data_IF_989393310524
#
_entry.id   IF_989393310524
#
_cell.length_a   1.000
_cell.length_b   1.000
_cell.length_c   1.000
_cell.angle_alpha   90.00
_cell.angle_beta   90.00
_cell.angle_gamma   90.00
#
_symmetry.space_group_name_H-M   'P 1'
#
loop_
_entity.id
_entity.type
_entity.pdbx_description
1 polymer ?
#
# COMPACT_ATOMS: atom_id res chain seq x y z
N UNK A 1 -1.11 6.16 -25.17
CA UNK A 1 -0.84 6.52 -23.94
C UNK A 1 0.19 7.62 -23.59
N UNK A 2 0.49 8.12 -22.99
CA UNK A 2 1.43 9.07 -22.41
C UNK A 2 1.84 8.26 -21.19
N UNK A 3 3.56 7.71 -21.44
CA UNK A 3 3.91 6.88 -20.49
C UNK A 3 4.75 7.68 -19.47
N UNK A 4 4.53 7.15 -18.09
CA UNK A 4 5.70 7.91 -16.99
C UNK A 4 7.68 8.40 -17.64
N UNK A 5 7.63 6.99 -18.59
CA UNK A 5 9.13 7.14 -18.80
C UNK A 5 9.09 9.09 -19.86
N UNK A 6 7.57 8.96 -21.12
CA UNK A 6 7.76 9.75 -21.55
C UNK A 6 7.40 11.48 -21.10
N UNK A 7 6.76 11.19 -19.67
CA UNK A 7 7.26 12.07 -18.82
C UNK A 7 8.19 12.59 -18.30
N UNK A 8 8.67 11.55 -17.88
CA UNK A 8 10.22 11.94 -17.12
C UNK A 8 11.25 12.69 -18.22
N UNK A 9 11.31 12.16 -19.71
CA UNK A 9 12.41 12.78 -20.56
C UNK A 9 11.61 14.12 -20.88
N UNK A 10 10.43 14.51 -21.12
CA UNK A 10 9.85 15.77 -20.75
C UNK A 10 10.32 17.07 -19.86
N UNK A 11 10.17 15.94 -18.77
CA UNK A 11 10.55 16.80 -17.44
C UNK A 11 12.30 17.09 -17.30
N UNK A 12 12.97 15.98 -17.60
CA UNK A 12 14.52 16.33 -17.91
C UNK A 12 15.17 17.08 -18.58
N UNK A 13 14.10 17.49 -19.66
CA UNK A 13 14.45 18.24 -21.21
C UNK A 13 14.29 19.45 -21.32
N UNK A 14 13.11 19.94 -20.20
CA UNK A 14 12.24 21.22 -19.65
C UNK A 14 13.17 22.00 -19.07
N UNK A 15 13.54 23.22 -19.79
CA UNK A 15 14.48 24.24 -19.72
C UNK A 15 14.10 25.01 -17.71
N UNK A 16 12.76 25.15 -18.08
CA UNK A 16 12.10 25.29 -16.48
C UNK A 16 12.18 24.38 -15.79
N UNK A 17 12.39 23.26 -15.60
CA UNK A 17 12.38 22.03 -14.85
C UNK A 17 14.22 22.49 -14.44
N UNK A 18 14.74 22.27 -15.54
CA UNK A 18 16.33 22.69 -15.52
C UNK A 18 16.63 23.71 -14.34
N UNK A 19 16.19 24.84 -14.66
CA UNK A 19 16.12 26.25 -13.93
C UNK A 19 15.68 25.97 -12.49
N UNK A 20 14.53 25.11 -12.10
CA UNK A 20 13.63 24.99 -11.06
C UNK A 20 14.89 24.13 -10.03
N UNK A 21 15.47 23.04 -10.79
CA UNK A 21 15.91 22.24 -9.83
C UNK A 21 17.39 21.92 -9.58
N UNK A 22 18.00 23.07 -10.70
CA UNK A 22 19.42 23.54 -10.02
C UNK A 22 19.88 24.14 -9.04
N UNK A 23 19.61 24.35 -7.86
CA UNK A 23 19.44 25.04 -6.53
C UNK A 23 19.41 23.34 -5.84
N UNK A 24 18.68 22.61 -6.02
CA UNK A 24 18.91 21.47 -5.13
C UNK A 24 20.08 19.81 -5.84
N UNK A 25 20.23 18.74 -5.12
CA UNK A 25 21.12 17.66 -5.03
C UNK A 25 19.81 17.36 -5.46
N UNK A 26 20.98 16.51 -6.66
CA UNK A 26 20.56 15.26 -7.80
C UNK A 26 19.58 14.06 -7.20
N UNK A 27 20.20 13.84 -6.51
CA UNK A 27 19.25 12.83 -5.55
C UNK A 27 17.88 12.88 -4.99
N UNK A 28 18.09 14.37 -4.58
CA UNK A 28 16.39 14.68 -4.22
C UNK A 28 15.91 15.11 -5.66
N UNK A 29 15.93 15.43 -6.63
CA UNK A 29 15.59 15.62 -7.91
C UNK A 29 15.33 14.75 -8.73
N UNK A 30 16.02 13.87 -8.71
CA UNK A 30 15.51 12.38 -9.55
C UNK A 30 14.24 12.18 -8.50
N UNK A 31 14.23 11.54 -7.11
CA UNK A 31 13.23 10.99 -6.44
C UNK A 31 12.11 11.98 -6.71
N UNK A 32 12.16 13.25 -6.52
CA UNK A 32 11.09 14.46 -6.84
C UNK A 32 10.42 14.19 -7.95
N UNK A 33 11.15 14.66 -9.25
CA UNK A 33 10.79 13.83 -10.72
C UNK A 33 10.06 12.91 -10.96
N UNK A 34 10.43 12.04 -10.23
CA UNK A 34 9.75 9.99 -10.21
C UNK A 34 8.65 10.12 -9.13
N UNK A 35 8.10 10.81 -8.30
CA UNK A 35 7.21 11.19 -8.06
C UNK A 35 6.36 12.07 -8.67
N UNK A 36 6.66 13.00 -9.10
CA UNK A 36 5.59 14.06 -10.20
C UNK A 36 5.34 13.52 -10.90
N UNK A 37 5.94 12.46 -11.78
CA UNK A 37 6.14 12.20 -13.22
C UNK A 37 4.31 10.76 -13.02
N UNK A 38 4.66 10.51 -12.11
CA UNK A 38 3.46 9.35 -11.36
C UNK A 38 1.73 10.23 -11.00
N UNK A 39 2.32 11.63 -10.18
CA UNK A 39 1.12 12.49 -10.13
C UNK A 39 0.85 12.93 -11.45
N UNK A 40 1.27 13.52 -12.24
CA UNK A 40 1.16 13.90 -13.67
C UNK A 40 0.20 12.65 -14.39
N UNK A 41 1.09 11.51 -14.35
CA UNK A 41 0.36 10.14 -15.15
C UNK A 41 -1.33 10.05 -14.76
N UNK A 42 -0.91 9.75 -13.40
CA UNK A 42 -2.27 10.07 -12.82
C UNK A 42 -3.13 11.14 -13.08
N UNK A 43 -3.25 12.19 -12.98
CA UNK A 43 -4.05 13.51 -13.29
C UNK A 43 -4.30 13.04 -15.02
N UNK A 44 -3.38 13.05 -15.57
CA UNK A 44 -3.49 13.18 -17.19
C UNK A 44 -3.94 11.76 -17.51
N UNK A 45 -4.31 10.61 -16.88
CA UNK A 45 -5.05 9.33 -17.01
C UNK A 45 -6.56 9.56 -16.39
N UNK A 46 -6.93 10.35 -15.43
CA UNK A 46 -7.56 9.91 -14.20
C UNK A 46 -8.50 11.62 -13.98
N UNK A 47 -7.92 12.61 -14.55
CA UNK A 47 -8.49 14.01 -14.46
C UNK A 47 -9.37 13.88 -14.88
N UNK A 48 -9.76 13.60 -16.12
CA UNK A 48 -11.31 13.49 -16.69
C UNK A 48 -12.42 12.57 -15.94
N UNK A 49 -11.68 11.61 -15.69
CA UNK A 49 -12.14 10.99 -14.60
C UNK A 49 -13.09 11.79 -13.26
N UNK A 50 -12.54 11.84 -12.77
CA UNK A 50 -12.12 12.94 -11.44
C UNK A 50 -13.10 14.07 -11.88
N UNK A 51 -13.60 14.06 -13.69
CA UNK A 51 -15.10 15.32 -14.01
C UNK A 51 -15.82 14.52 -13.95
N UNK A 52 -16.00 13.49 -14.24
CA UNK A 52 -16.85 12.14 -14.76
C UNK A 52 -16.92 11.37 -14.29
N UNK A 53 -17.67 11.52 -12.84
CA UNK A 53 -17.77 9.92 -12.11
C UNK A 53 -19.29 9.59 -12.22
N UNK A 54 -19.45 8.92 -13.23
CA UNK A 54 -20.55 8.19 -13.54
C UNK A 54 -20.85 6.79 -13.71
N UNK A 55 -20.17 6.47 -14.70
CA UNK A 55 -19.64 5.02 -15.64
C UNK A 55 -18.87 4.03 -14.69
N UNK A 56 -17.91 4.73 -13.16
CA UNK A 56 -16.83 3.69 -12.80
C UNK A 56 -17.28 2.89 -11.63
N UNK A 57 -18.79 3.13 -11.18
CA UNK A 57 -19.28 2.46 -9.95
C UNK A 57 -18.51 0.34 -9.97
N UNK A 58 -18.94 0.07 -10.83
CA UNK A 58 -18.90 -1.55 -11.24
C UNK A 58 -17.46 -1.68 -10.73
N UNK A 59 -16.44 -1.16 -11.84
CA UNK A 59 -14.71 -1.25 -11.97
C UNK A 59 -14.37 -0.85 -10.36
N UNK A 60 -15.19 0.26 -9.57
CA UNK A 60 -14.76 0.41 -8.28
C UNK A 60 -14.75 -0.72 -7.43
N UNK A 61 -16.44 -1.32 -6.86
CA UNK A 61 -16.59 -2.23 -6.35
C UNK A 61 -15.78 -3.53 -6.66
N UNK A 62 -15.19 -4.02 -7.79
CA UNK A 62 -14.41 -4.70 -8.22
C UNK A 62 -12.74 -4.90 -7.72
N UNK A 63 -12.34 -3.74 -7.79
CA UNK A 63 -11.18 -3.43 -7.71
C UNK A 63 -11.09 -3.32 -6.02
N UNK A 64 -12.37 -2.67 -5.11
CA UNK A 64 -12.33 -3.17 -3.84
C UNK A 64 -12.35 -4.22 -3.53
N UNK A 65 -13.41 -5.25 -3.49
CA UNK A 65 -13.66 -6.62 -3.87
C UNK A 65 -12.21 -7.46 -3.98
N UNK A 66 -11.30 -6.99 -5.01
CA UNK A 66 -9.68 -7.77 -5.05
C UNK A 66 -9.17 -7.50 -4.06
N UNK A 67 -9.31 -6.03 -3.64
CA UNK A 67 -8.12 -5.64 -2.10
C UNK A 67 -8.47 -6.22 -0.92
N UNK A 68 -10.15 -6.42 -0.87
CA UNK A 68 -10.27 -7.84 0.28
C UNK A 68 -10.15 -8.79 0.19
N UNK A 69 -9.98 -9.55 -1.41
CA UNK A 69 -9.46 -11.26 -1.26
C UNK A 69 -8.46 -11.57 -1.12
N UNK A 70 -7.01 -9.94 -1.28
CA UNK A 70 -5.90 -10.29 -1.31
C UNK A 70 -5.35 -10.24 0.36
N UNK A 71 -6.48 -9.34 0.79
CA UNK A 71 -5.84 -9.50 2.62
C UNK A 71 -6.25 -10.59 3.54
N UNK A 72 -6.85 -11.64 2.40
CA UNK A 72 -6.44 -12.72 3.18
C UNK A 72 -5.21 -13.52 3.02
N UNK A 73 -4.33 -13.42 1.88
CA UNK A 73 -3.32 -13.75 1.43
C UNK A 73 -2.81 -13.35 2.31
N UNK A 74 -2.56 -11.84 2.39
CA UNK A 74 -1.81 -10.85 3.15
C UNK A 74 -1.47 -11.49 4.77
N UNK A 75 -2.55 -12.01 5.50
CA UNK A 75 -2.65 -12.48 6.90
C UNK A 75 -2.17 -14.01 6.55
N UNK A 76 -2.21 -14.48 5.43
CA UNK A 76 -1.73 -16.06 5.86
C UNK A 76 -0.11 -15.77 5.35
N UNK A 77 0.37 -14.83 4.41
CA UNK A 77 1.95 -14.08 4.63
C UNK A 77 2.18 -13.95 5.43
N UNK A 78 1.42 -12.96 6.67
CA UNK A 78 2.24 -12.89 8.14
C UNK A 78 2.39 -14.05 8.76
N UNK A 79 1.48 -14.90 8.65
CA UNK A 79 1.56 -15.73 10.04
C UNK A 79 2.42 -16.94 9.91
N UNK A 80 3.03 -16.95 8.57
CA UNK A 80 4.10 -17.29 8.17
C UNK A 80 4.95 -17.02 8.87
N UNK A 81 5.24 -15.29 8.74
CA UNK A 81 6.38 -14.69 8.95
C UNK A 81 6.28 -15.02 10.82
N UNK A 82 5.56 -14.50 11.58
CA UNK A 82 5.44 -15.36 12.96
C UNK A 82 6.26 -16.39 12.89
N UNK A 83 5.33 -17.67 12.36
CA UNK A 83 6.22 -19.21 12.19
C UNK A 83 7.50 -19.31 12.43
N UNK A 84 7.94 -18.09 11.22
CA UNK A 84 9.12 -18.75 10.79
C UNK A 84 10.34 -17.69 11.64
N UNK A 85 9.88 -16.56 12.28
CA UNK A 85 10.72 -16.01 13.36
C UNK A 85 10.77 -16.49 14.33
N UNK A 86 9.79 -17.68 14.92
CA UNK A 86 9.95 -18.17 15.93
C UNK A 86 10.36 -19.73 15.38
N UNK A 87 11.29 -19.89 14.30
CA UNK A 87 11.53 -20.84 13.99
C UNK A 87 11.15 -22.57 13.57
N UNK A 88 9.44 -22.35 14.01
CA UNK A 88 8.55 -23.39 13.39
C UNK A 88 8.19 -23.99 12.19
N UNK A 89 9.21 -23.17 11.59
CA UNK A 89 8.81 -23.42 9.85
C UNK A 89 10.21 -23.03 9.41
N UNK A 90 10.23 -23.46 8.34
CA UNK A 90 11.34 -23.25 7.73
C UNK A 90 10.98 -23.00 5.87
N UNK A 91 11.62 -21.62 5.46
CA UNK A 91 10.60 -21.30 4.28
C UNK A 91 12.22 -20.54 3.26
N UNK A 92 12.28 -20.88 2.07
CA UNK A 92 13.43 -20.33 1.61
C UNK A 92 13.68 -18.67 1.57
N UNK A 93 13.41 -18.22 2.65
CA UNK A 93 13.48 -16.80 3.25
C UNK A 93 14.86 -16.38 3.81
N UNK A 94 15.73 -15.86 3.74
CA UNK A 94 16.69 -15.10 3.96
C UNK A 94 16.44 -14.26 5.57
N UNK A 95 16.05 -13.30 5.19
CA UNK A 95 15.46 -11.64 5.76
C UNK A 95 14.28 -11.72 6.01
N UNK A 96 14.02 -10.67 7.33
CA UNK A 96 12.92 -10.20 6.86
C UNK A 96 12.41 -9.23 6.25
N UNK A 97 12.53 -8.77 5.53
CA UNK A 97 12.64 -7.87 4.41
C UNK A 97 11.89 -8.68 3.46
N UNK A 98 12.41 -9.75 3.20
CA UNK A 98 11.72 -10.88 2.27
C UNK A 98 10.16 -10.99 1.84
N UNK A 99 9.65 -10.81 3.36
CA UNK A 99 7.96 -10.61 3.48
C UNK A 99 7.73 -9.58 3.24
N UNK A 100 8.10 -8.67 3.35
CA UNK A 100 7.35 -7.05 3.00
C UNK A 100 7.73 -6.90 1.44
N UNK A 101 8.66 -7.62 0.55
CA UNK A 101 8.79 -8.28 -1.06
C UNK A 101 7.34 -8.76 -1.24
N UNK A 102 6.87 -10.19 -0.82
CA UNK A 102 5.89 -11.38 -0.78
C UNK A 102 4.50 -10.39 -0.54
N UNK A 103 4.62 -9.64 0.14
CA UNK A 103 3.60 -8.78 0.48
C UNK A 103 3.22 -7.67 -0.41
N UNK A 104 3.98 -7.10 -1.17
CA UNK A 104 3.90 -6.15 -2.19
C UNK A 104 2.98 -6.61 -3.66
N UNK A 105 4.06 -8.23 -3.42
CA UNK A 105 3.85 -9.27 -4.43
C UNK A 105 3.04 -10.90 -4.25
N UNK A 106 1.91 -10.33 -3.55
CA UNK A 106 1.01 -11.05 -2.69
C UNK A 106 0.12 -12.33 -3.83
N UNK A 107 0.33 -11.69 -5.05
CA UNK A 107 -0.52 -12.61 -5.90
C UNK A 107 0.03 -13.97 -6.66
N UNK A 108 1.44 -13.35 -6.62
CA UNK A 108 3.03 -14.73 -6.98
C UNK A 108 3.31 -14.90 -5.64
N UNK A 109 3.34 -15.01 -4.11
CA UNK A 109 3.63 -15.27 -3.52
C UNK A 109 3.36 -17.16 -3.59
N UNK A 110 4.72 -17.63 -3.39
CA UNK A 110 4.79 -19.24 -3.98
C UNK A 110 4.49 -19.92 -2.32
N UNK A 111 4.79 -19.19 -1.37
CA UNK A 111 4.77 -19.72 0.26
C UNK A 111 3.06 -19.85 0.78
N UNK A 112 2.41 -19.51 0.19
CA UNK A 112 0.82 -19.74 0.54
C UNK A 112 0.08 -20.38 0.08
N UNK A 113 -1.22 -20.92 0.69
CA UNK A 113 -1.95 -21.44 0.14
C UNK A 113 -2.57 -20.98 -0.90
N UNK A 114 -3.73 -21.31 -1.74
CA UNK A 114 -5.00 -20.41 -2.02
C UNK A 114 -5.78 -20.00 -1.07
N UNK A 115 -6.44 -18.89 -1.66
CA UNK A 115 -7.68 -18.50 -0.60
C UNK A 115 -8.63 -19.75 -0.77
N UNK A 116 -9.52 -20.29 0.00
CA UNK A 116 -10.63 -20.95 0.11
C UNK A 116 -11.73 -20.40 0.37
N UNK A 117 -12.96 -21.08 0.08
CA UNK A 117 -14.17 -20.42 -0.52
C UNK A 117 -14.66 -20.13 1.47
N UNK A 118 -13.90 -21.26 2.46
CA UNK A 118 -14.42 -21.01 3.74
C UNK A 118 -13.71 -19.77 3.93
N UNK A 119 -12.53 -19.45 3.66
CA UNK A 119 -12.25 -17.86 4.49
C UNK A 119 -12.33 -16.49 3.45
N UNK A 120 -13.12 -16.91 2.69
CA UNK A 120 -13.75 -15.72 1.84
C UNK A 120 -14.88 -15.53 2.92
N UNK A 121 -15.52 -16.89 3.17
CA UNK A 121 -17.05 -16.80 4.08
C UNK A 121 -16.58 -16.09 5.27
N UNK A 122 -15.41 -16.69 5.90
CA UNK A 122 -14.86 -15.83 7.27
C UNK A 122 -14.80 -14.23 7.55
N UNK A 123 -14.22 -13.86 5.57
CA UNK A 123 -13.67 -12.57 5.32
C UNK A 123 -15.26 -11.88 5.46
N UNK A 124 -16.48 -12.44 4.54
CA UNK A 124 -17.51 -12.04 4.11
C UNK A 124 -18.42 -11.53 5.69
N UNK A 125 -18.51 -12.84 7.02
CA UNK A 125 -18.71 -12.45 8.21
C UNK A 125 -18.13 -11.36 9.21
N UNK A 126 -16.93 -11.05 8.77
CA UNK A 126 -15.94 -9.67 8.99
C UNK A 126 -16.72 -8.22 8.67
N UNK A 127 -16.84 -8.29 7.57
CA UNK A 127 -17.32 -7.39 6.54
C UNK A 127 -18.57 -6.95 7.28
N UNK A 128 -19.02 -7.97 7.25
CA UNK A 128 -21.17 -8.18 7.34
C UNK A 128 -21.08 -7.33 9.26
N UNK A 129 -19.95 -8.03 9.87
CA UNK A 129 -19.87 -7.63 11.47
C UNK A 129 -19.33 -6.10 12.19
N UNK A 130 -18.32 -5.59 10.99
CA UNK A 130 -17.92 -4.29 11.63
C UNK A 130 -18.77 -3.07 11.40
N UNK A 131 -18.41 -2.39 12.25
CA UNK A 131 -19.42 -1.33 12.41
C UNK A 131 -18.16 -0.48 11.48
N UNK A 132 -19.02 0.80 10.63
CA UNK A 132 -19.19 1.38 9.79
C UNK A 132 -17.17 2.45 10.46
N UNK A 133 -16.08 1.71 11.07
CA UNK A 133 -14.59 1.95 10.91
C UNK A 133 -14.20 2.82 9.56
N UNK A 134 -13.86 4.12 9.61
CA UNK A 134 -13.13 4.35 8.12
C UNK A 134 -11.71 3.95 8.34
N UNK A 135 -10.91 3.37 9.59
CA UNK A 135 -9.65 2.53 9.74
C UNK A 135 -8.99 1.86 8.74
N UNK A 136 -9.78 0.64 8.48
CA UNK A 136 -9.43 -0.66 8.35
C UNK A 136 -9.39 -0.46 6.50
N UNK A 137 -9.33 0.18 6.18
CA UNK A 137 -8.88 0.44 4.50
C UNK A 137 -7.39 0.79 3.70
N UNK A 138 -6.92 1.73 5.29
CA UNK A 138 -5.60 2.32 4.03
C UNK A 138 -4.01 1.72 4.96
N UNK A 139 -4.61 0.18 5.23
CA UNK A 139 -3.23 -0.48 5.82
C UNK A 139 -2.03 -0.67 4.56
N UNK A 140 -1.39 -0.23 4.65
CA UNK A 140 -0.08 -0.23 3.69
C UNK A 140 0.98 -1.03 4.02
N UNK A 141 0.64 -1.33 5.27
CA UNK A 141 1.97 -2.54 5.75
C UNK A 141 1.54 -3.50 6.51
N UNK A 142 1.09 -4.48 5.57
CA UNK A 142 0.35 -5.51 6.09
C UNK A 142 1.60 -6.64 7.01
N UNK A 143 2.85 -6.39 6.34
CA UNK A 143 3.79 -7.35 7.02
C UNK A 143 4.86 -6.28 8.30
N UNK A 144 4.52 -5.17 8.95
CA UNK A 144 4.75 -4.66 9.79
C UNK A 144 4.99 -5.45 11.00
N UNK A 145 5.71 -6.72 11.53
CA UNK A 145 5.55 -7.40 12.64
C UNK A 145 5.91 -6.63 13.87
N UNK A 146 6.71 -5.94 14.00
CA UNK A 146 7.84 -5.21 14.70
C UNK A 146 6.66 -3.40 15.09
N UNK A 147 5.76 -2.98 14.21
CA UNK A 147 4.52 -1.86 14.53
C UNK A 147 3.42 -3.04 15.21
N UNK A 148 2.84 -4.04 14.76
CA UNK A 148 1.92 -4.92 15.36
C UNK A 148 1.81 -5.27 17.01
N UNK A 149 3.76 -5.17 17.08
CA UNK A 149 3.67 -5.67 18.29
C UNK A 149 4.66 -4.91 19.19
N UNK A 150 4.35 -3.51 18.92
CA UNK A 150 4.37 -2.10 19.87
C UNK A 150 3.46 -1.76 20.41
N UNK A 151 2.99 -2.45 21.75
CA UNK A 151 2.03 -1.94 22.45
C UNK A 151 2.13 -0.71 22.98
N UNK A 152 2.48 0.00 22.51
CA UNK A 152 2.90 1.38 23.22
C UNK A 152 3.27 2.46 22.23
N UNK A 153 3.12 2.35 20.83
CA UNK A 153 2.87 2.92 20.08
C UNK A 153 1.46 2.81 19.02
N UNK A 154 1.02 2.07 19.40
CA UNK A 154 -0.46 1.52 18.99
C UNK A 154 -1.70 2.49 19.30
N UNK A 155 -1.03 3.83 19.93
CA UNK A 155 -2.40 4.92 20.00
C UNK A 155 -2.06 5.86 19.23
N UNK A 156 -1.17 6.51 18.58
CA UNK A 156 0.13 7.54 18.02
C UNK A 156 0.09 7.29 16.66
N UNK A 157 0.01 6.37 15.67
CA UNK A 157 0.06 6.02 14.45
C UNK A 157 -0.58 4.87 14.00
N UNK A 158 -1.41 5.43 12.85
CA UNK A 158 -2.06 4.11 12.01
C UNK A 158 -1.43 2.36 12.23
N UNK A 159 -0.67 2.05 13.27
CA UNK A 159 0.29 1.05 12.98
C UNK A 159 -0.61 0.06 13.99
N UNK A 160 -2.09 -0.44 14.40
CA UNK A 160 -2.59 -0.94 15.54
C UNK A 160 -2.71 -2.25 14.90
N UNK A 161 -2.17 -3.39 15.20
CA UNK A 161 -3.04 -4.31 14.61
C UNK A 161 -3.92 -4.59 14.05
N UNK A 162 -4.38 -5.04 12.62
CA UNK A 162 -5.46 -4.43 12.23
C UNK A 162 -6.73 -5.87 12.51
N UNK A 163 -7.96 -5.39 12.40
CA UNK A 163 -8.83 -6.03 13.20
C UNK A 163 -9.44 -7.20 12.43
N UNK A 164 -9.13 -7.02 10.99
CA UNK A 164 -9.46 -8.04 10.11
C UNK A 164 -7.99 -9.47 10.80
N UNK A 165 -7.34 -9.16 11.26
CA UNK A 165 -6.28 -9.72 11.46
C UNK A 165 -6.15 -10.72 13.14
N UNK A 166 -7.12 -9.93 13.57
CA UNK A 166 -7.49 -10.37 15.01
C UNK A 166 -8.67 -11.02 14.82
N UNK A 167 -9.65 -10.66 13.82
CA UNK A 167 -10.93 -11.59 13.56
C UNK A 167 -10.41 -13.26 12.84
N UNK A 168 -9.18 -12.88 12.07
CA UNK A 168 -8.94 -14.17 11.30
C UNK A 168 -8.16 -15.25 12.30
N UNK A 169 -7.62 -14.61 13.22
CA UNK A 169 -6.88 -15.52 14.19
C UNK A 169 -7.68 -16.20 14.91
N UNK A 170 -8.87 -15.35 15.06
CA UNK A 170 -9.81 -16.14 16.57
C UNK A 170 -10.59 -17.44 15.34
N UNK A 171 -10.97 -17.26 14.50
CA UNK A 171 -12.08 -18.11 13.11
C UNK A 171 -11.09 -19.00 12.17
N UNK A 172 -10.25 -18.69 12.00
CA UNK A 172 -9.63 -19.05 11.01
C UNK A 172 -8.54 -19.68 11.71
N UNK A 173 -7.10 -19.32 11.55
CA UNK A 173 -5.74 -19.40 12.07
C UNK A 173 -5.73 -20.20 13.80
N UNK A 174 -4.36 -20.68 13.20
CA UNK A 174 -4.07 -20.89 14.84
C UNK A 174 -4.14 -19.78 15.74
N UNK A 175 -4.59 -19.52 16.80
CA UNK A 175 -4.76 -18.09 17.94
C UNK A 175 -3.15 -17.77 18.12
N UNK A 176 -3.25 -16.63 18.07
CA UNK A 176 -1.82 -16.19 18.88
C UNK A 176 -0.78 -16.11 18.15
N UNK A 177 -0.29 -16.16 17.34
CA UNK A 177 1.29 -16.16 16.41
C UNK A 177 2.04 -15.00 16.51
N UNK A 178 1.33 -13.91 17.03
CA UNK A 178 2.00 -13.08 17.06
C UNK A 178 2.43 -12.96 18.26
N UNK A 179 2.46 -14.20 19.11
CA UNK A 179 2.98 -13.95 20.84
C UNK A 179 3.72 -14.69 20.91
N UNK A 180 4.36 -15.32 19.56
CA UNK A 180 5.58 -16.38 19.21
C UNK A 180 6.90 -15.99 19.42
N UNK A 181 7.80 -16.27 20.03
CA UNK A 181 8.96 -15.49 20.72
C UNK A 181 10.11 -15.16 19.43
N UNK A 182 10.38 -13.99 19.18
CA UNK A 182 10.92 -13.94 17.86
C UNK A 182 12.73 -14.35 18.33
N UNK A 183 13.01 -15.21 17.92
CA UNK A 183 14.50 -16.25 17.66
C UNK A 183 15.14 -15.71 16.34
N UNK A 184 14.42 -15.77 15.26
CA UNK A 184 15.54 -15.08 14.17
C UNK A 184 16.07 -13.33 14.08
N UNK A 185 14.60 -12.90 14.78
CA UNK A 185 15.05 -11.05 14.72
C UNK A 185 16.58 -10.81 15.87
N UNK A 186 16.60 -11.06 16.60
CA UNK A 186 17.78 -11.38 17.43
C UNK A 186 19.09 -11.23 16.92
N UNK A 187 18.95 -12.24 15.88
CA UNK A 187 20.29 -13.12 15.21
C UNK A 187 20.29 -11.76 13.66
N UNK A 188 19.16 -11.53 13.18
CA UNK A 188 19.35 -10.55 12.28
C UNK A 188 18.92 -9.04 12.93
N UNK A 189 19.36 -8.48 14.50
CA UNK A 189 19.96 -7.62 14.51
C UNK A 189 21.11 -7.31 14.48
N UNK A 190 21.99 -8.60 14.72
CA UNK A 190 23.24 -8.57 14.70
C UNK A 190 23.77 -8.11 13.26
N UNK A 191 23.47 -8.97 12.67
CA UNK A 191 23.71 -8.72 10.92
C UNK A 191 23.03 -7.86 10.15
N UNK A 192 22.56 -6.84 10.71
CA UNK A 192 22.19 -5.51 9.79
C UNK A 192 22.88 -4.57 10.99
N UNK A 193 23.31 -4.47 12.25
CA UNK A 193 24.45 -4.04 13.03
C UNK A 193 25.66 -4.18 12.21
N UNK A 194 26.30 -5.31 12.01
CA UNK A 194 27.57 -5.45 11.31
C UNK A 194 27.18 -4.65 9.80
N UNK A 195 26.04 -4.96 9.06
CA UNK A 195 25.92 -4.21 7.52
C UNK A 195 26.03 -2.98 7.92
N UNK A 196 25.64 -1.90 8.85
CA UNK A 196 25.75 -0.76 9.51
C UNK A 196 26.98 -0.20 9.51
N UNK A 197 27.91 -0.97 10.57
CA UNK A 197 29.25 -0.67 10.51
C UNK A 197 29.98 -1.09 9.32
N UNK A 198 29.55 -2.13 8.41
CA UNK A 198 30.77 -2.13 7.31
C UNK A 198 30.32 -1.19 6.07
N UNK A 199 29.04 -0.59 6.32
CA UNK A 199 28.58 0.48 5.43
C UNK A 199 29.26 2.14 5.66
N UNK A 200 29.59 2.29 7.18
CA UNK A 200 30.21 3.50 7.42
C UNK A 200 31.85 3.08 7.84
N UNK A 201 32.03 2.10 7.10
CA UNK A 201 33.55 1.92 7.12
C UNK A 201 34.36 2.30 5.82
N UNK A 202 32.99 2.37 4.88
CA UNK A 202 33.25 2.29 3.54
C UNK A 202 33.07 3.64 3.00
N UNK A 203 32.13 4.17 3.43
CA UNK A 203 31.94 5.99 3.54
C UNK A 203 33.08 6.71 3.04
N UNK A 204 33.40 6.91 1.58
CA UNK A 204 34.07 8.17 1.53
C UNK A 204 33.20 9.35 1.73
N UNK A 205 33.42 10.26 1.52
CA UNK A 205 32.81 11.25 2.61
C UNK A 205 32.70 12.27 1.04
N UNK A 206 31.68 11.74 0.28
CA UNK A 206 30.61 12.75 -0.46
C UNK A 206 30.97 14.21 -0.10
N UNK A 207 31.67 15.36 -0.87
CA UNK A 207 32.09 16.16 -1.39
C UNK A 207 30.77 16.77 -2.20
N UNK A 208 29.61 17.60 -1.27
CA UNK A 208 28.34 18.09 -2.18
C UNK A 208 27.08 18.04 -1.39
N UNK A 209 27.26 17.73 -0.24
CA UNK A 209 26.04 17.97 0.46
C UNK A 209 25.99 19.59 1.28
N UNK A 210 25.71 20.18 0.72
CA UNK A 210 25.57 21.72 0.78
C UNK A 210 24.31 22.03 -0.18
N UNK A 211 23.70 21.70 -0.80
CA UNK A 211 22.73 21.80 -1.60
C UNK A 211 21.13 21.54 -1.23
N UNK A 212 20.32 22.47 -0.36
CA UNK A 212 19.22 21.81 0.04
C UNK A 212 18.48 20.19 -0.35
N UNK A 213 17.46 19.82 0.11
CA UNK A 213 17.22 18.68 -0.09
C UNK A 213 15.68 19.19 -0.69
N UNK A 214 15.26 18.91 -2.08
CA UNK A 214 13.61 19.23 -2.17
C UNK A 214 12.29 18.18 -1.96
N UNK A 215 12.06 18.68 -1.26
CA UNK A 215 10.91 17.87 -0.76
C UNK A 215 9.22 17.75 -1.36
N UNK A 216 8.48 16.62 -1.12
CA UNK A 216 7.07 17.37 -1.72
C UNK A 216 6.33 18.07 -1.27
N UNK A 217 6.44 18.97 -0.46
CA UNK A 217 5.95 19.97 0.38
C UNK A 217 5.99 21.49 -0.51
N UNK A 218 7.14 21.39 -1.76
CA UNK A 218 7.12 22.40 -2.36
C UNK A 218 6.81 22.35 -3.75
N UNK A 219 6.11 21.07 -4.20
CA UNK A 219 5.23 20.89 -4.80
C UNK A 219 4.48 21.92 -5.67
N UNK A 220 3.50 22.81 -5.16
CA UNK A 220 2.78 23.88 -5.28
C UNK A 220 3.83 25.16 -5.93
N UNK A 221 5.28 24.98 -5.55
CA UNK A 221 5.81 26.27 -5.96
C UNK A 221 6.32 25.72 -7.62
N UNK A 222 6.55 24.70 -7.68
CA UNK A 222 7.21 23.82 -8.71
C UNK A 222 5.96 24.32 -10.31
N UNK A 223 4.68 23.74 -9.74
CA UNK A 223 3.66 23.90 -10.60
C UNK A 223 3.05 25.15 -11.07
N UNK A 224 3.41 26.24 -10.27
CA UNK A 224 3.43 27.38 -10.76
C UNK A 224 4.55 28.04 -11.13
N UNK A 225 5.93 27.51 -11.37
CA UNK A 225 6.92 28.25 -11.91
C UNK A 225 6.90 27.33 -13.34
N UNK A 226 6.76 26.04 -13.48
CA UNK A 226 7.49 25.46 -14.72
C UNK A 226 6.11 25.10 -15.56
N UNK A 227 4.68 24.89 -14.93
CA UNK A 227 4.18 24.16 -16.13
C UNK A 227 3.11 25.04 -16.18
N UNK A 228 1.64 24.55 -17.48
CA UNK A 228 1.55 25.39 -18.14
C UNK A 228 -0.12 26.10 -17.19
N UNK A 229 -0.49 27.19 -17.85
CA UNK A 229 -1.94 27.99 -16.85
C UNK A 229 -3.17 26.67 -16.89
N UNK A 230 -3.11 25.55 -17.48
CA UNK A 230 -3.74 24.75 -17.40
C UNK A 230 -3.65 24.11 -16.48
N UNK A 231 -2.38 23.30 -16.37
CA UNK A 231 -1.94 22.44 -15.21
C UNK A 231 -2.10 22.92 -13.55
N UNK A 232 -1.96 24.25 -13.58
CA UNK A 232 -1.68 25.55 -12.75
C UNK A 232 -3.67 25.55 -12.42
N UNK A 233 -4.28 25.66 -12.99
CA UNK A 233 -5.18 26.13 -12.73
C UNK A 233 -6.20 24.62 -12.06
N UNK A 234 -5.69 23.45 -12.41
CA UNK A 234 -6.17 21.85 -11.74
C UNK A 234 -5.62 22.29 -10.68
N UNK A 235 -4.26 22.28 -10.35
CA UNK A 235 -3.70 21.95 -8.82
C UNK A 235 -4.84 23.03 -7.66
N UNK A 236 -4.93 24.52 -8.59
CA UNK A 236 -5.60 25.59 -7.76
C UNK A 236 -6.95 24.78 -7.61
N UNK A 237 -7.51 24.67 -8.22
CA UNK A 237 -9.41 23.82 -8.05
C UNK A 237 -9.03 22.76 -7.10
N UNK A 238 -7.62 21.62 -7.45
CA UNK A 238 -7.91 20.47 -6.32
C UNK A 238 -7.70 21.22 -4.90
N UNK A 239 -6.48 22.18 -4.36
CA UNK A 239 -6.09 23.07 -3.14
C UNK A 239 -7.34 23.20 -2.65
N UNK A 240 -8.23 24.09 -3.48
CA UNK A 240 -9.18 24.63 -3.07
C UNK A 240 -10.35 24.08 -2.62
N UNK A 241 -10.65 22.91 -3.27
CA UNK A 241 -11.62 21.54 -2.93
C UNK A 241 -11.24 21.55 -1.76
N UNK A 242 -9.78 20.33 -1.65
CA UNK A 242 -9.37 19.94 -0.47
C UNK A 242 -9.68 20.79 0.83
N UNK A 243 -9.32 21.98 0.57
CA UNK A 243 -9.19 23.08 1.92
C UNK A 243 -10.71 22.99 2.66
N UNK A 244 -11.60 22.93 1.30
CA UNK A 244 -12.83 23.89 1.89
C UNK A 244 -14.07 22.35 2.65
N UNK A 245 -13.62 21.06 2.11
CA UNK A 245 -14.21 20.23 2.15
C UNK A 245 -13.61 18.87 2.92
N UNK A 246 -12.55 18.89 3.64
CA UNK A 246 -12.42 17.60 3.99
C UNK A 246 -13.11 17.11 5.29
N UNK A 247 -14.18 17.09 5.24
CA UNK A 247 -15.13 16.48 6.07
C UNK A 247 -16.96 16.13 5.22
N UNK A 248 -16.56 17.09 4.12
CA UNK A 248 -17.77 17.43 3.18
C UNK A 248 -17.78 16.75 2.15
N UNK A 249 -16.58 16.60 1.29
CA UNK A 249 -16.30 16.01 0.20
C UNK A 249 -16.42 14.36 0.87
N UNK A 250 -16.19 13.82 1.79
CA UNK A 250 -16.81 12.28 1.68
C UNK A 250 -18.19 12.46 1.51
N UNK A 251 -18.68 13.10 2.16
CA UNK A 251 -19.93 12.57 2.52
C UNK A 251 -21.41 12.89 1.10
N UNK A 252 -20.58 13.90 0.21
CA UNK A 252 -20.99 14.60 -1.07
C UNK A 252 -20.98 13.46 -1.63
N UNK A 253 -19.60 12.42 -2.19
CA UNK A 253 -19.01 11.55 -2.66
C UNK A 253 -20.08 10.39 -2.44
N UNK A 254 -20.37 10.30 -0.47
CA UNK A 254 -20.56 8.62 -0.24
C UNK A 254 -22.37 9.25 -0.41
N UNK A 255 -22.92 10.05 -0.40
CA UNK A 255 -24.53 10.47 -1.03
C UNK A 255 -24.43 10.36 -2.85
N UNK A 256 -23.53 10.62 -3.09
CA UNK A 256 -23.75 10.88 -4.94
C UNK A 256 -23.79 8.94 -5.31
N UNK A 257 -22.67 8.20 -4.42
CA UNK A 257 -22.68 6.81 -5.05
C UNK A 257 -24.29 6.19 -4.65
N UNK A 258 -24.46 6.30 -2.96
CA UNK A 258 -26.24 6.05 -3.13
C UNK A 258 -27.05 6.48 -4.33
N UNK A 259 -27.04 7.62 -4.31
CA UNK A 259 -28.06 8.61 -5.57
C UNK A 259 -28.12 7.35 -7.07
N UNK A 260 -26.50 7.30 -7.33
CA UNK A 260 -26.17 6.56 -8.67
C UNK A 260 -26.40 5.41 -8.56
N UNK A 261 -26.74 4.45 -7.11
CA UNK A 261 -27.38 3.47 -7.29
C UNK A 261 -28.28 2.42 -7.95
N UNK A 262 -28.86 1.78 -8.94
CA UNK A 262 -29.85 1.87 -9.35
C UNK A 262 -31.05 0.83 -8.29
N UNK A 263 -32.18 1.25 -8.15
CA UNK A 263 -32.83 0.78 -6.93
C UNK A 263 -33.28 1.55 -5.59
N UNK A 264 -33.84 1.22 -5.24
CA UNK A 264 -33.82 1.61 -3.54
C UNK A 264 -32.70 1.12 -2.51
N UNK A 265 -32.34 2.35 -1.96
CA UNK A 265 -31.15 2.25 -1.01
C UNK A 265 -31.54 2.24 0.23
N UNK A 266 -31.32 1.24 1.05
CA UNK A 266 -31.88 1.08 2.76
C UNK A 266 -30.34 2.41 3.12
N UNK A 267 -31.18 3.39 4.32
CA UNK A 267 -30.59 4.12 4.82
C UNK A 267 -30.61 3.39 6.32
N UNK A 268 -29.86 2.89 7.39
CA UNK A 268 -30.07 2.93 8.63
C UNK A 268 -30.70 4.46 9.16
N UNK A 269 -31.48 3.75 10.32
CA UNK A 269 -31.54 5.00 10.93
C UNK A 269 -30.38 5.10 12.21
N UNK A 270 -30.16 6.59 12.41
CA UNK A 270 -29.17 7.18 12.67
C UNK A 270 -28.90 8.90 12.47
N UNK A 271 -28.04 9.54 13.11
CA UNK A 271 -27.60 10.89 12.89
C UNK A 271 -27.04 10.65 11.96
N UNK A 272 -27.45 11.74 11.38
CA UNK A 272 -26.61 12.85 9.83
C UNK A 272 -25.91 13.17 10.53
N UNK A 273 -24.38 13.01 10.01
CA UNK A 273 -24.24 12.16 8.44
C UNK A 273 -23.72 10.64 8.33
N UNK A 274 -23.18 10.25 9.56
CA UNK A 274 -23.37 8.78 10.06
C UNK A 274 -23.76 7.67 9.35
N UNK A 275 -25.38 8.09 9.44
CA UNK A 275 -26.22 7.12 8.65
C UNK A 275 -26.01 7.10 7.28
N UNK A 276 -25.53 8.08 6.60
CA UNK A 276 -24.90 8.06 4.86
C UNK A 276 -24.37 7.57 5.16
N UNK A 277 -22.97 7.65 5.46
CA UNK A 277 -22.11 6.68 5.58
C UNK A 277 -21.68 5.09 5.79
N UNK A 278 -22.72 4.92 7.14
CA UNK A 278 -23.03 3.52 7.03
C UNK A 278 -24.25 2.79 6.14
N UNK A 279 -25.04 3.67 5.39
CA UNK A 279 -25.91 3.29 4.18
C UNK A 279 -24.72 2.80 2.88
N UNK A 280 -23.44 3.60 2.51
CA UNK A 280 -22.73 3.20 1.58
C UNK A 280 -21.76 2.29 2.18
N UNK A 281 -21.35 1.79 3.26
CA UNK A 281 -21.00 1.15 3.98
C UNK A 281 -21.11 -0.64 3.60
N UNK A 282 -22.74 -0.17 3.88
CA UNK A 282 -23.36 -1.39 3.73
C UNK A 282 -23.90 -2.13 2.35
N UNK A 283 -23.78 -0.75 1.27
CA UNK A 283 -23.62 -0.87 0.12
C UNK A 283 -22.64 -1.77 -0.37
N UNK A 284 -21.31 -0.97 -0.29
CA UNK A 284 -20.49 -1.55 -0.51
C UNK A 284 -20.08 -2.79 0.00
N UNK A 285 -20.03 -3.13 1.25
CA UNK A 285 -20.45 -4.68 1.92
C UNK A 285 -21.44 -5.48 0.78
N UNK A 286 -22.49 -5.52 0.68
CA UNK A 286 -22.87 -5.88 -0.32
C UNK A 286 -23.13 -6.17 -1.89
N UNK A 287 -22.31 -5.58 -2.64
CA UNK A 287 -21.18 -5.57 -3.75
C UNK A 287 -20.06 -6.17 -3.12
N UNK A 288 -19.09 -6.39 -2.48
CA UNK A 288 -18.21 -6.86 -2.73
C UNK A 288 -18.55 -8.50 -2.33
N UNK A 289 -19.67 -8.49 -1.50
CA UNK A 289 -19.98 -9.91 -1.49
C UNK A 289 -20.37 -10.72 -2.77
N UNK A 290 -21.00 -9.83 -3.09
CA UNK A 290 -21.56 -10.16 -4.93
C UNK A 290 -20.45 -10.25 -5.90
N UNK A 291 -19.57 -10.08 -5.48
CA UNK A 291 -17.95 -9.73 -6.67
C UNK A 291 -17.10 -11.17 -6.36
N UNK A 292 -16.84 -11.31 -5.03
CA UNK A 292 -15.57 -11.60 -4.30
C UNK A 292 -15.41 -13.32 -4.96
N UNK A 293 -16.53 -13.92 -5.02
CA UNK A 293 -16.26 -15.41 -5.53
C UNK A 293 -15.92 -15.09 -6.93
N UNK A 294 -16.31 -14.39 -7.47
CA UNK A 294 -15.78 -14.15 -9.64
C UNK A 294 -14.92 -14.21 -9.29
N UNK A 295 -14.16 -12.71 -8.59
CA UNK A 295 -12.76 -12.63 -7.93
C UNK A 295 -11.92 -14.05 -8.05
N UNK A 296 -12.15 -15.05 -6.68
CA UNK A 296 -11.89 -15.61 -6.89
C UNK A 296 -11.40 -17.31 -7.75
N UNK A 297 -12.86 -17.23 -8.15
CA UNK A 297 -12.99 -18.17 -9.42
C UNK A 297 -12.48 -17.57 -10.40
N UNK A 298 -11.91 -16.71 -10.89
CA UNK A 298 -11.17 -15.80 -12.06
C UNK A 298 -9.61 -16.29 -11.77
N UNK A 299 -9.44 -16.06 -10.53
CA UNK A 299 -7.59 -16.49 -9.45
C UNK A 299 -7.81 -17.80 -9.94
N UNK A 300 -8.47 -19.02 -9.36
CA UNK A 300 -8.42 -20.17 -9.71
C UNK A 300 -7.63 -21.06 -11.28
N UNK A 301 -8.69 -19.92 -11.87
CA UNK A 301 -8.94 -20.21 -13.35
C UNK A 301 -7.47 -19.90 -14.07
N UNK A 302 -7.01 -18.86 -13.66
CA UNK A 302 -5.62 -18.24 -13.66
C UNK A 302 -4.50 -19.20 -13.30
N UNK A 303 -4.68 -19.51 -12.18
CA UNK A 303 -3.01 -20.82 -11.77
C UNK A 303 -3.65 -21.97 -12.52
N UNK A 304 -4.95 -22.64 -13.28
CA UNK A 304 -5.04 -23.86 -13.92
C UNK A 304 -4.65 -23.59 -15.23
N UNK A 305 -4.54 -22.12 -15.51
CA UNK A 305 -3.73 -22.38 -17.11
C UNK A 305 -2.14 -21.70 -16.64
N UNK A 306 -1.82 -21.39 -15.33
CA UNK A 306 -0.44 -21.32 -15.77
C UNK A 306 -0.31 -19.94 -15.77
N UNK A 307 -1.25 -19.16 -15.77
CA UNK A 307 -1.13 -17.53 -16.32
C UNK A 307 0.07 -17.26 -14.67
N UNK A 308 0.69 -16.44 -14.90
CA UNK A 308 1.60 -15.97 -13.79
C UNK A 308 1.73 -14.60 -13.64
N UNK A 309 1.46 -14.17 -12.08
CA UNK A 309 1.34 -12.68 -12.15
C UNK A 309 2.89 -11.55 -12.49
N UNK A 310 3.10 -10.74 -13.07
CA UNK A 310 3.77 -10.25 -13.04
C UNK A 310 4.23 -9.52 -11.80
N UNK A 311 6.00 -9.97 -11.95
CA UNK A 311 6.66 -9.61 -10.21
C UNK A 311 7.43 -8.39 -10.45
N UNK A 312 6.82 -7.50 -9.61
CA UNK A 312 8.09 -6.50 -9.30
C UNK A 312 8.98 -6.57 -9.28
N UNK A 313 10.17 -5.83 -9.49
CA UNK A 313 11.69 -6.10 -9.50
C UNK A 313 12.17 -5.32 -8.50
N UNK A 314 12.30 -5.93 -7.81
CA UNK A 314 13.35 -5.27 -6.71
C UNK A 314 14.69 -5.35 -6.38
N UNK A 315 15.18 -4.55 -7.00
CA UNK A 315 16.44 -4.48 -6.94
C UNK A 315 17.16 -4.41 -5.69
N UNK A 316 16.52 -3.81 -4.35
CA UNK A 316 16.73 -3.14 -3.42
C UNK A 316 16.81 -4.51 -2.45
N UNK A 317 16.26 -5.85 -2.99
CA UNK A 317 16.30 -7.24 -2.13
C UNK A 317 17.15 -8.07 -2.62
N UNK A 318 17.37 -8.19 -3.79
CA UNK A 318 18.51 -8.50 -4.08
C UNK A 318 20.00 -7.87 -3.67
N UNK A 319 20.08 -6.81 -3.08
CA UNK A 319 20.80 -6.09 -3.15
C UNK A 319 20.89 -6.14 -1.55
N UNK A 320 20.17 -6.70 -0.49
CA UNK A 320 20.25 -6.44 1.19
C UNK A 320 20.23 -8.36 1.38
N UNK A 321 20.00 -9.19 0.29
CA UNK A 321 19.99 -10.46 0.33
C UNK A 321 21.42 -10.72 0.42
N UNK A 322 22.31 -10.16 -0.55
CA UNK A 322 23.84 -10.54 -0.67
C UNK A 322 24.21 -9.24 0.34
N UNK A 323 24.03 -8.68 0.91
CA UNK A 323 24.82 -7.61 2.19
C UNK A 323 24.71 -8.87 3.37
N UNK A 324 23.15 -9.04 3.53
CA UNK A 324 23.04 -9.64 4.78
C UNK A 324 23.66 -11.52 4.64
N UNK A 325 23.99 -12.13 3.54
CA UNK A 325 24.75 -13.21 3.49
C UNK A 325 26.14 -13.33 3.18
N UNK A 326 26.75 -11.89 3.57
CA UNK A 326 28.12 -11.48 3.44
C UNK A 326 28.01 -10.95 5.10
N UNK A 327 27.09 -10.30 5.85
CA UNK A 327 27.52 -10.34 7.31
C UNK A 327 27.01 -11.43 7.90
N UNK A 328 26.47 -12.06 7.61
CA UNK A 328 26.26 -13.81 8.04
C UNK A 328 27.60 -14.52 7.90
N UNK A 329 28.52 -14.71 7.13
CA UNK A 329 29.57 -15.28 6.42
C UNK A 329 30.41 -14.38 7.73
N UNK A 330 30.96 -13.18 7.53
CA UNK A 330 31.18 -12.76 9.20
C UNK A 330 31.18 -12.57 10.19
N UNK A 331 29.96 -12.91 10.57
CA UNK A 331 29.82 -13.36 12.24
C UNK A 331 29.64 -15.34 12.12
N UNK A 332 29.87 -15.82 11.57
CA UNK A 332 29.85 -17.22 11.41
C UNK A 332 31.28 -17.52 11.20
N UNK A 333 32.04 -16.88 10.57
CA UNK A 333 33.45 -17.16 10.42
C UNK A 333 34.61 -16.79 11.20
N UNK A 334 34.35 -16.62 12.30
CA UNK A 334 35.23 -15.80 13.81
C UNK A 334 34.88 -16.78 14.76
#
# INVERSE_FOLDING_TARGET
MITKEAILSELQSNPKVIAYTAPYNKMSVHSFLDNYANTKLLLLNYGEHYRTVKDNSLLHYQAEAERYYWQIAQKKLFNLQCQWRAQQIDLPIEVTYEFFYWGQNIKACPFIETTSEDEINTLIEFLEGAPYDHHDNDIFDWQDYEGFKDEEDAFSAGDAYPNWYAWYDVHVGPPHLLTLPDLRGAYQEKCFTAMRTAAEKNTVSMPGLQKPFLSTSQTEDFIKQVENYQINDYYRAYKEWSRKNEKMEPLEAELQLLLDEPGEVYIPAGRFPDAIFQATYLLRIKKIKELIFSIHHQHIEQLEMGITYHLQPDEFIATNREAFKKARKLLEGN
#
